data_IF_058859549613
#
_entry.id   IF_058859549613
#
_cell.length_a   1.000
_cell.length_b   1.000
_cell.length_c   1.000
_cell.angle_alpha   90.00
_cell.angle_beta   90.00
_cell.angle_gamma   90.00
#
_symmetry.space_group_name_H-M   'P 1'
#
loop_
_entity.id
_entity.type
_entity.pdbx_description
1 polymer ?
#
# COMPACT_ATOMS: atom_id res chain seq x y z
N UNK A 1 27.15 -18.43 -51.77
CA UNK A 1 27.60 -17.98 -50.63
C UNK A 1 26.43 -16.87 -50.47
N UNK A 2 25.06 -16.50 -50.94
CA UNK A 2 23.66 -15.93 -50.60
C UNK A 2 22.93 -16.84 -49.98
N UNK A 3 22.81 -18.05 -49.81
CA UNK A 3 22.35 -19.13 -48.99
C UNK A 3 22.28 -18.94 -47.17
N UNK A 4 23.67 -19.28 -47.24
CA UNK A 4 24.44 -18.98 -46.05
C UNK A 4 24.52 -17.82 -45.23
N UNK A 5 24.22 -16.24 -45.64
CA UNK A 5 23.49 -15.22 -45.25
C UNK A 5 22.63 -14.86 -44.85
N UNK A 6 21.31 -15.64 -45.52
CA UNK A 6 19.96 -15.87 -45.32
C UNK A 6 19.71 -16.78 -44.01
N UNK A 7 20.46 -17.89 -43.40
CA UNK A 7 20.12 -18.74 -42.45
C UNK A 7 20.67 -18.43 -41.07
N UNK A 8 22.06 -17.66 -41.41
CA UNK A 8 22.17 -17.11 -40.70
C UNK A 8 21.70 -15.34 -39.98
N UNK A 9 20.96 -14.89 -40.61
CA UNK A 9 20.06 -13.90 -40.15
C UNK A 9 19.14 -14.33 -39.80
N UNK A 10 18.42 -15.77 -40.02
CA UNK A 10 16.76 -15.91 -39.97
C UNK A 10 17.57 -17.06 -38.12
N UNK A 11 18.47 -17.15 -38.02
CA UNK A 11 19.11 -17.97 -36.42
C UNK A 11 19.17 -16.90 -35.69
N UNK A 12 19.25 -15.46 -36.07
CA UNK A 12 20.17 -14.62 -35.24
C UNK A 12 18.71 -13.72 -35.03
N UNK A 13 17.40 -13.70 -35.90
CA UNK A 13 16.19 -13.12 -35.54
C UNK A 13 15.49 -13.91 -34.25
N UNK A 14 15.72 -15.27 -34.33
CA UNK A 14 14.96 -16.40 -33.66
C UNK A 14 15.74 -16.34 -32.14
N UNK A 15 17.37 -16.07 -32.17
CA UNK A 15 18.27 -16.21 -31.00
C UNK A 15 17.36 -14.94 -30.24
N UNK A 16 17.50 -14.12 -30.88
CA UNK A 16 16.84 -12.50 -30.20
C UNK A 16 15.68 -12.55 -29.54
N UNK A 17 14.48 -12.82 -30.59
CA UNK A 17 13.16 -13.33 -30.02
C UNK A 17 13.04 -13.83 -28.86
N UNK A 18 13.85 -15.39 -28.77
CA UNK A 18 13.79 -16.74 -28.41
C UNK A 18 14.54 -15.63 -26.80
N UNK A 19 15.53 -15.13 -26.68
CA UNK A 19 16.30 -14.56 -25.47
C UNK A 19 15.61 -13.86 -24.84
N UNK A 20 14.81 -12.98 -25.91
CA UNK A 20 13.79 -11.81 -25.24
C UNK A 20 12.81 -12.33 -24.19
N UNK A 21 11.64 -13.53 -24.99
CA UNK A 21 10.45 -13.96 -24.50
C UNK A 21 11.31 -14.83 -23.30
N UNK A 22 12.33 -15.17 -22.79
CA UNK A 22 12.75 -16.03 -21.54
C UNK A 22 13.28 -14.86 -20.75
N UNK A 23 13.47 -13.79 -21.22
CA UNK A 23 13.96 -12.83 -20.10
C UNK A 23 12.28 -12.31 -19.69
N UNK A 24 11.70 -11.54 -20.72
CA UNK A 24 10.35 -11.27 -20.12
C UNK A 24 9.24 -12.33 -19.36
N UNK A 25 9.97 -13.20 -19.48
CA UNK A 25 9.11 -14.68 -18.70
C UNK A 25 9.89 -14.78 -17.49
N UNK A 26 10.57 -14.95 -17.32
CA UNK A 26 11.90 -14.57 -16.09
C UNK A 26 11.13 -13.33 -15.15
N UNK A 27 11.61 -12.31 -15.64
CA UNK A 27 11.27 -10.85 -14.80
C UNK A 27 9.50 -10.94 -14.73
N UNK A 28 8.56 -11.26 -15.63
CA UNK A 28 7.26 -11.28 -15.25
C UNK A 28 7.04 -12.69 -14.11
N UNK A 29 8.04 -13.45 -14.01
CA UNK A 29 7.71 -14.54 -12.84
C UNK A 29 8.71 -14.50 -11.90
N UNK A 30 9.66 -13.53 -11.70
CA UNK A 30 9.84 -12.91 -9.93
C UNK A 30 9.21 -11.57 -9.55
N UNK A 31 8.58 -10.59 -10.81
CA UNK A 31 8.11 -9.80 -10.14
C UNK A 31 6.61 -10.64 -9.24
N UNK A 32 5.34 -11.01 -9.91
CA UNK A 32 4.74 -12.68 -9.29
C UNK A 32 4.95 -13.00 -8.24
N UNK A 33 6.30 -13.60 -8.02
CA UNK A 33 6.32 -14.01 -7.10
C UNK A 33 6.57 -13.35 -5.84
N UNK A 34 6.97 -12.22 -6.05
CA UNK A 34 7.18 -10.92 -4.59
C UNK A 34 6.38 -10.21 -4.11
N UNK A 35 4.97 -10.04 -4.76
CA UNK A 35 3.94 -9.28 -4.80
C UNK A 35 3.22 -10.23 -4.27
N UNK A 36 3.36 -12.22 -4.65
CA UNK A 36 2.67 -13.30 -3.71
C UNK A 36 3.27 -12.95 -2.34
N UNK A 37 4.44 -13.22 -2.50
CA UNK A 37 5.01 -13.12 -0.81
C UNK A 37 4.42 -12.07 0.09
N UNK A 38 4.37 -10.48 -0.66
CA UNK A 38 3.67 -9.21 0.19
C UNK A 38 2.28 -9.77 1.04
N UNK A 39 1.51 -10.31 -0.14
CA UNK A 39 -0.33 -10.89 -0.18
C UNK A 39 0.06 -12.32 1.25
N UNK A 40 0.83 -12.88 0.82
CA UNK A 40 0.92 -13.89 2.28
C UNK A 40 1.20 -13.41 3.74
N UNK A 41 2.24 -11.79 3.40
CA UNK A 41 2.44 -11.56 4.77
C UNK A 41 1.42 -11.15 5.17
N UNK A 42 0.67 -10.04 4.35
CA UNK A 42 -0.43 -9.71 4.58
C UNK A 42 -1.26 -10.47 5.59
N UNK A 43 -1.65 -12.34 5.16
CA UNK A 43 -2.59 -13.01 5.67
C UNK A 43 -2.28 -13.31 7.10
N UNK A 44 -0.78 -13.18 7.01
CA UNK A 44 0.26 -13.36 8.58
C UNK A 44 -0.33 -11.94 9.33
N UNK A 45 0.13 -10.86 9.13
CA UNK A 45 -0.71 -9.93 9.67
C UNK A 45 -1.79 -9.89 10.30
N UNK A 46 -2.64 -10.33 9.38
CA UNK A 46 -4.47 -10.46 9.85
C UNK A 46 -4.71 -11.74 10.91
N UNK A 47 -4.01 -12.57 10.94
CA UNK A 47 -3.32 -13.31 11.71
C UNK A 47 -3.58 -13.52 13.02
N UNK A 48 -2.36 -12.17 12.92
CA UNK A 48 -1.59 -11.76 14.13
C UNK A 48 -2.08 -10.54 14.93
N UNK A 49 -3.25 -9.91 14.10
CA UNK A 49 -4.22 -9.14 14.52
C UNK A 49 -5.54 -9.62 15.64
N UNK A 50 -6.03 -10.70 14.41
CA UNK A 50 -6.98 -11.66 15.13
C UNK A 50 -6.76 -12.21 16.83
N UNK A 51 -5.47 -12.68 16.79
CA UNK A 51 -5.03 -13.52 18.10
C UNK A 51 -4.43 -12.06 18.96
N UNK A 52 -4.26 -10.81 18.18
CA UNK A 52 -4.56 -9.67 19.47
C UNK A 52 -5.21 -9.18 19.89
N UNK A 53 -6.55 -9.48 19.58
CA UNK A 53 -8.25 -9.19 19.45
C UNK A 53 -8.67 -10.09 20.53
N UNK A 54 -8.21 -11.20 20.72
CA UNK A 54 -8.56 -12.46 21.35
C UNK A 54 -7.80 -12.26 23.05
N UNK A 55 -6.59 -12.32 22.87
CA UNK A 55 -5.89 -11.28 23.70
C UNK A 55 -6.39 -10.43 24.38
N UNK A 56 -6.53 -9.16 23.93
CA UNK A 56 -7.41 -8.05 24.83
C UNK A 56 -8.73 -8.38 25.40
N UNK A 57 -10.02 -9.13 24.22
CA UNK A 57 -11.13 -9.42 24.94
C UNK A 57 -11.04 -10.56 26.00
N UNK A 58 -9.81 -11.78 26.17
CA UNK A 58 -10.10 -11.98 27.16
C UNK A 58 -9.51 -11.48 28.83
N UNK A 59 -8.66 -10.10 28.38
CA UNK A 59 -8.15 -9.43 29.58
C UNK A 59 -8.67 -8.48 29.99
N UNK A 60 -10.11 -7.98 29.49
CA UNK A 60 -10.85 -6.66 29.58
C UNK A 60 -12.02 -7.07 30.27
N UNK A 61 -12.21 -8.31 30.34
CA UNK A 61 -13.36 -8.45 31.82
C UNK A 61 -12.77 -7.95 33.56
N UNK A 62 -11.62 -7.96 33.58
CA UNK A 62 -11.09 -7.06 34.54
C UNK A 62 -11.59 -5.69 34.80
N UNK A 63 -11.86 -4.82 33.64
CA UNK A 63 -11.88 -3.30 34.15
C UNK A 63 -13.35 -3.21 34.05
N UNK A 64 -13.43 -1.99 34.30
CA UNK A 64 -14.75 -0.97 34.78
C UNK A 64 -15.36 -1.51 33.04
N UNK A 65 -17.00 -1.31 33.49
CA UNK A 65 -17.39 -1.45 32.59
C UNK A 65 -17.33 -0.53 31.31
N UNK A 66 -17.38 0.61 31.79
CA UNK A 66 -17.26 2.20 30.72
C UNK A 66 -15.97 1.66 29.76
N UNK A 67 -14.57 1.36 30.42
CA UNK A 67 -13.74 0.59 29.75
C UNK A 67 -13.85 -0.62 28.89
N UNK A 68 -14.56 -1.30 29.20
CA UNK A 68 -14.81 -2.16 28.56
C UNK A 68 -15.70 -1.81 27.14
N UNK A 69 -16.88 -0.91 26.99
CA UNK A 69 -17.29 -0.69 26.31
C UNK A 69 -16.11 0.17 25.25
N UNK A 70 -15.72 1.66 25.68
CA UNK A 70 -14.68 1.75 24.44
C UNK A 70 -13.79 0.97 23.92
N UNK A 71 -13.40 0.05 24.47
CA UNK A 71 -12.27 -0.91 23.92
C UNK A 71 -12.99 -2.39 23.04
N UNK A 72 -14.22 -2.64 23.13
CA UNK A 72 -14.69 -3.19 22.12
C UNK A 72 -15.26 -2.55 21.37
N UNK A 73 -15.73 -0.94 21.43
CA UNK A 73 -15.95 0.11 20.39
C UNK A 73 -14.82 0.29 19.08
N UNK A 74 -13.26 -0.13 19.93
CA UNK A 74 -12.02 0.26 19.25
C UNK A 74 -11.43 -1.16 18.27
N UNK A 75 -12.31 -2.40 18.94
CA UNK A 75 -12.01 -3.61 18.47
C UNK A 75 -12.83 -3.62 16.89
N UNK A 76 -14.37 -2.86 17.09
CA UNK A 76 -14.84 -3.25 16.13
C UNK A 76 -14.92 -2.16 14.99
N UNK A 77 -13.32 -1.31 15.63
CA UNK A 77 -13.72 -0.15 14.29
C UNK A 77 -12.61 -0.82 13.19
N UNK A 78 -11.31 -1.28 14.81
CA UNK A 78 -10.22 -2.14 13.80
C UNK A 78 -10.33 -2.91 13.03
N UNK A 79 -11.68 -4.08 12.94
CA UNK A 79 -12.20 -5.17 12.59
C UNK A 79 -13.01 -4.39 11.04
N UNK A 80 -13.64 -3.34 11.35
CA UNK A 80 -14.05 -2.75 9.93
C UNK A 80 -12.78 -2.33 9.01
N UNK A 81 -11.98 -1.97 9.95
CA UNK A 81 -10.26 -1.44 8.61
C UNK A 81 -10.01 -2.60 8.05
N UNK A 82 -9.67 -3.71 8.87
CA UNK A 82 -8.94 -4.85 8.62
C UNK A 82 -9.58 -5.75 7.63
N UNK A 83 -11.08 -5.84 7.44
CA UNK A 83 -12.11 -6.04 6.28
C UNK A 83 -11.85 -5.39 5.42
N UNK A 84 -12.01 -4.25 5.37
CA UNK A 84 -11.79 -3.33 4.35
C UNK A 84 -10.43 -3.54 3.47
N UNK A 85 -9.39 -3.35 4.24
CA UNK A 85 -8.32 -3.74 3.35
C UNK A 85 -8.06 -5.28 3.21
N UNK A 86 -8.87 -6.35 3.41
CA UNK A 86 -9.00 -7.67 2.74
C UNK A 86 -9.73 -7.71 2.16
N UNK A 87 -10.53 -6.96 2.10
CA UNK A 87 -11.43 -6.69 0.07
C UNK A 87 -10.28 -6.56 -0.34
N UNK A 88 -9.18 -5.31 -0.27
CA UNK A 88 -8.79 -4.98 -1.43
C UNK A 88 -7.52 -5.84 -1.65
N UNK A 89 -7.15 -6.59 -0.72
CA UNK A 89 -6.06 -7.58 -0.86
C UNK A 89 -6.35 -8.31 -1.75
N UNK A 90 -8.01 -9.43 -1.43
CA UNK A 90 -8.51 -10.24 -2.08
C UNK A 90 -8.66 -9.88 -3.53
N UNK A 91 -9.27 -8.67 -4.28
CA UNK A 91 -8.79 -8.08 -5.43
C UNK A 91 -7.15 -8.16 -6.16
N UNK A 92 -6.76 -7.40 -5.57
CA UNK A 92 -5.26 -7.88 -5.87
C UNK A 92 -4.80 -8.77 -6.25
N UNK A 93 -5.05 -10.09 -5.03
CA UNK A 93 -4.70 -11.59 -5.50
C UNK A 93 -5.59 -11.70 -6.93
N UNK A 94 -6.64 -11.59 -7.25
CA UNK A 94 -7.45 -11.77 -8.29
C UNK A 94 -6.60 -10.93 -9.77
N UNK A 95 -5.89 -9.62 -9.59
CA UNK A 95 -4.93 -8.84 -10.27
C UNK A 95 -3.72 -10.07 -10.57
N UNK A 96 -3.18 -10.49 -9.59
CA UNK A 96 -2.04 -11.22 -9.73
C UNK A 96 -1.59 -12.04 -10.84
N UNK A 97 -3.24 -12.69 -11.63
CA UNK A 97 -3.24 -13.70 -12.51
C UNK A 97 -2.80 -12.94 -13.93
N UNK A 98 -2.69 -11.54 -13.84
CA UNK A 98 -3.22 -10.70 -15.20
C UNK A 98 -2.18 -9.61 -15.19
N UNK A 99 -1.13 -9.78 -14.96
CA UNK A 99 -0.24 -8.13 -14.38
C UNK A 99 0.83 -8.42 -15.79
N UNK A 100 1.52 -7.41 -16.34
CA UNK A 100 2.57 -7.25 -16.68
C UNK A 100 2.84 -5.88 -16.03
N UNK A 101 4.12 -6.07 -15.50
CA UNK A 101 5.35 -4.58 -15.57
C UNK A 101 4.73 -3.20 -15.06
N UNK A 102 4.38 -2.37 -15.51
CA UNK A 102 3.72 -1.01 -14.89
C UNK A 102 2.51 -1.21 -13.19
N UNK A 103 1.64 -2.26 -14.20
CA UNK A 103 0.97 -2.54 -12.79
C UNK A 103 1.23 -3.07 -11.57
N UNK A 104 2.29 -4.03 -11.85
CA UNK A 104 2.72 -4.52 -10.66
C UNK A 104 3.67 -3.40 -9.87
N UNK A 105 3.93 -2.50 -10.29
CA UNK A 105 4.73 -1.35 -9.48
C UNK A 105 3.57 -0.95 -8.59
N UNK A 106 2.17 -0.69 -9.16
CA UNK A 106 1.00 0.08 -8.16
C UNK A 106 0.60 -1.28 -7.08
N UNK A 107 0.63 -2.55 -7.87
CA UNK A 107 -0.17 -3.50 -7.04
C UNK A 107 1.39 -3.77 -6.34
N UNK A 108 2.41 -3.85 -6.13
CA UNK A 108 3.32 -3.91 -5.10
C UNK A 108 2.55 -2.99 -3.69
N UNK A 109 2.99 -1.58 -4.43
CA UNK A 109 2.98 -0.57 -3.60
C UNK A 109 1.65 -0.57 -2.21
N UNK A 110 0.75 -1.06 -3.33
CA UNK A 110 -0.87 -1.21 -2.61
C UNK A 110 -0.76 -2.23 -1.00
N UNK A 111 -0.28 -3.13 -2.05
CA UNK A 111 -0.01 -4.62 -1.01
C UNK A 111 1.22 -3.84 0.38
N UNK A 112 1.51 -3.09 0.14
CA UNK A 112 2.87 -2.90 1.13
C UNK A 112 1.70 -1.78 1.98
N UNK A 113 1.19 -0.71 1.62
CA UNK A 113 0.19 -0.14 2.05
C UNK A 113 -0.79 -0.57 3.03
N UNK A 114 -1.53 -1.73 2.55
CA UNK A 114 -1.97 -2.88 3.02
C UNK A 114 -1.77 -3.50 4.70
N UNK A 115 -0.40 -3.93 4.37
CA UNK A 115 0.01 -4.75 5.51
C UNK A 115 0.63 -3.72 6.16
N UNK A 116 0.78 -2.57 6.10
CA UNK A 116 1.36 -1.22 6.71
C UNK A 116 -0.19 -0.94 7.80
N UNK A 117 -1.31 -0.90 7.13
CA UNK A 117 -2.38 -0.65 7.43
C UNK A 117 -2.91 -1.45 8.86
N UNK A 118 -2.85 -3.02 8.87
CA UNK A 118 -3.28 -4.14 9.31
C UNK A 118 -2.13 -4.01 10.09
N UNK A 119 -0.92 -3.46 9.94
CA UNK A 119 -0.03 -3.66 11.37
C UNK A 119 -0.15 -2.40 12.29
N UNK A 120 -0.87 -0.85 11.64
CA UNK A 120 -1.19 0.01 12.69
C UNK A 120 -2.12 -0.17 13.60
N UNK A 121 -3.38 -1.13 12.94
CA UNK A 121 -4.67 -1.28 13.18
C UNK A 121 -4.25 -2.54 14.68
N UNK A 122 -3.09 -3.48 14.35
CA UNK A 122 -2.65 -4.63 15.49
C UNK A 122 -2.25 -3.59 16.76
N UNK A 123 -1.25 -2.82 16.29
CA UNK A 123 -0.96 -1.44 17.24
C UNK A 123 -1.62 -1.54 18.01
N UNK A 124 -2.63 -0.66 17.38
CA UNK A 124 -3.89 0.20 18.23
C UNK A 124 -4.66 -0.63 19.30
N UNK A 125 -4.91 -2.13 18.69
CA UNK A 125 -5.39 -2.71 19.69
C UNK A 125 -4.21 -3.30 20.77
N UNK A 126 -3.15 -3.80 20.27
CA UNK A 126 -2.56 -3.86 21.17
C UNK A 126 -2.00 -2.83 22.58
N UNK A 127 -1.98 -1.41 22.01
CA UNK A 127 -2.10 -0.42 22.96
C UNK A 127 -3.05 -0.20 23.86
N UNK A 128 -4.14 -0.69 24.03
CA UNK A 128 -5.24 -1.10 24.37
C UNK A 128 -5.05 -2.20 25.37
N UNK A 129 -4.58 -2.76 25.38
CA UNK A 129 -4.23 -3.88 25.92
C UNK A 129 -3.23 -3.47 27.46
N UNK A 130 -1.70 -2.97 26.36
CA UNK A 130 -0.87 -2.37 27.60
C UNK A 130 -1.65 -1.12 28.61
N UNK A 131 -2.56 -0.25 28.04
CA UNK A 131 -2.77 0.85 28.89
C UNK A 131 -4.74 0.74 29.35
N UNK A 132 -5.01 -0.28 29.57
CA UNK A 132 -6.58 -0.57 29.26
C UNK A 132 -6.97 0.76 30.78
N UNK A 133 -8.29 1.69 29.34
CA UNK A 133 -8.73 2.54 29.69
C UNK A 133 -9.59 2.59 31.36
N UNK A 134 -9.35 3.33 32.32
CA UNK A 134 -9.83 3.13 34.06
C UNK A 134 -8.82 3.51 35.22
N UNK A 135 -7.55 2.89 34.73
CA UNK A 135 -6.66 3.51 35.72
C UNK A 135 -6.74 4.75 35.52
N UNK A 136 -6.35 5.87 36.77
CA UNK A 136 -6.47 7.04 37.12
C UNK A 136 -5.16 7.48 36.69
N UNK A 137 -5.03 7.65 35.68
CA UNK A 137 -3.71 8.06 34.84
C UNK A 137 -3.25 7.37 33.46
N UNK A 138 -4.39 7.29 32.62
CA UNK A 138 -4.08 7.61 31.16
C UNK A 138 -2.98 8.39 31.10
N UNK A 139 -1.87 7.62 30.58
CA UNK A 139 -0.76 8.55 30.17
C UNK A 139 -1.32 9.29 29.12
N UNK A 140 -1.46 10.59 28.76
CA UNK A 140 -2.04 11.81 27.68
C UNK A 140 -1.34 11.03 26.98
N UNK A 141 0.31 10.27 26.66
CA UNK A 141 0.73 9.99 25.73
C UNK A 141 0.24 8.94 24.84
N UNK A 142 -0.45 7.89 25.64
CA UNK A 142 -1.21 6.97 24.98
C UNK A 142 -2.68 7.04 24.19
N UNK A 143 -3.16 8.03 24.70
CA UNK A 143 -4.54 8.74 24.20
C UNK A 143 -3.54 9.70 22.56
N UNK A 144 -2.57 10.36 22.69
CA UNK A 144 -2.24 10.97 21.51
C UNK A 144 -1.45 9.95 20.66
N UNK A 145 -0.91 9.03 20.71
CA UNK A 145 -0.23 7.23 20.39
C UNK A 145 -2.00 7.03 19.44
N UNK A 146 -3.15 6.82 20.31
CA UNK A 146 -3.66 6.41 19.76
C UNK A 146 -3.87 7.00 18.49
N UNK A 147 -4.91 8.20 18.93
CA UNK A 147 -5.05 9.29 18.03
C UNK A 147 -3.95 9.20 16.37
N UNK A 148 -2.48 9.21 16.82
CA UNK A 148 -2.03 9.25 15.84
C UNK A 148 -2.16 8.08 15.04
N UNK A 149 -1.97 7.25 15.60
CA UNK A 149 -2.39 5.62 14.75
C UNK A 149 -3.66 5.59 13.89
N UNK A 150 -4.49 6.18 14.50
CA UNK A 150 -6.22 6.32 13.86
C UNK A 150 -5.91 6.97 12.70
N UNK A 151 -5.71 8.10 12.82
CA UNK A 151 -5.74 9.35 11.81
C UNK A 151 -4.70 8.75 10.48
N UNK A 152 -3.29 8.31 11.04
CA UNK A 152 -2.47 7.43 10.00
C UNK A 152 -2.92 6.78 9.61
N UNK A 153 -4.13 5.73 9.88
CA UNK A 153 -4.36 4.42 9.42
C UNK A 153 -5.67 5.10 8.51
N UNK A 154 -6.82 5.75 8.56
CA UNK A 154 -7.03 6.65 7.76
C UNK A 154 -6.84 7.25 7.00
N UNK A 155 -5.35 7.98 6.31
CA UNK A 155 -4.48 8.50 5.06
C UNK A 155 -4.36 6.99 4.66
N UNK A 156 -3.93 5.75 5.38
CA UNK A 156 -3.34 4.48 4.51
C UNK A 156 -4.93 3.63 3.38
N UNK A 157 -6.05 3.94 4.38
CA UNK A 157 -7.02 3.12 4.01
C UNK A 157 -7.39 3.87 2.51
N UNK A 158 -7.04 5.63 2.35
CA UNK A 158 -7.68 6.45 2.02
C UNK A 158 -6.55 6.19 0.36
N UNK A 159 -5.30 5.97 0.71
CA UNK A 159 -4.52 5.50 -0.45
C UNK A 159 -5.00 4.45 -1.10
N UNK A 160 -4.88 3.31 0.05
CA UNK A 160 -5.15 2.00 -0.61
C UNK A 160 -6.50 1.89 -1.57
N UNK A 161 -7.72 3.18 -1.41
CA UNK A 161 -8.83 3.28 -2.13
C UNK A 161 -8.38 3.88 -3.26
N UNK A 162 -7.73 4.84 -3.34
CA UNK A 162 -7.14 5.87 -4.50
C UNK A 162 -6.38 4.12 -5.52
N UNK A 163 -5.22 3.89 -4.74
CA UNK A 163 -4.78 2.81 -5.49
C UNK A 163 -5.26 1.57 -6.17
N UNK A 164 -6.68 0.92 -5.63
CA UNK A 164 -7.71 0.08 -6.39
C UNK A 164 -8.21 0.88 -7.49
N UNK A 165 -8.78 1.57 -7.44
CA UNK A 165 -9.08 2.73 -8.58
C UNK A 165 -8.21 2.93 -9.76
N UNK A 166 -7.07 3.11 -9.48
CA UNK A 166 -6.04 3.25 -10.11
C UNK A 166 -5.80 2.06 -11.08
N UNK A 167 -5.33 0.86 -10.37
CA UNK A 167 -5.38 -0.46 -10.53
C UNK A 167 -6.59 -0.67 -11.76
N UNK A 168 -7.38 -0.74 -10.89
CA UNK A 168 -8.83 -1.21 -11.72
C UNK A 168 -8.87 -0.84 -13.35
N UNK A 169 -8.25 0.87 -13.29
CA UNK A 169 -8.61 1.03 -14.64
C UNK A 169 -7.18 0.65 -15.39
N UNK A 170 -5.67 0.64 -14.59
CA UNK A 170 -4.78 0.40 -15.62
C UNK A 170 -4.80 -1.26 -16.06
N UNK A 171 -6.20 -2.14 -15.35
CA UNK A 171 -6.00 -3.15 -16.20
C UNK A 171 -6.64 -3.39 -17.60
N UNK A 172 -7.39 -2.63 -17.48
CA UNK A 172 -8.28 -2.04 -18.99
C UNK A 172 -7.73 -1.80 -19.84
N UNK A 173 -6.23 -0.80 -19.29
CA UNK A 173 -5.66 0.02 -20.26
C UNK A 173 -4.42 -0.59 -20.37
N UNK A 174 -3.86 -1.39 -19.64
CA UNK A 174 -2.54 -2.03 -19.66
C UNK A 174 -1.49 -2.21 -21.01
N UNK A 175 -2.20 -2.40 -22.00
CA UNK A 175 -1.92 -2.83 -23.36
C UNK A 175 -2.21 -1.38 -24.59
N UNK A 176 -2.64 -0.17 -23.77
CA UNK A 176 -2.41 0.89 -24.58
C UNK A 176 -1.85 1.80 -24.73
N UNK A 177 -1.38 2.04 -25.66
CA UNK A 177 -0.49 2.93 -26.47
C UNK A 177 -0.66 4.70 -26.48
N UNK A 178 -0.17 5.36 -26.19
CA UNK A 178 -0.64 7.11 -26.63
C UNK A 178 0.48 7.55 -27.57
N UNK A 179 -0.06 8.85 -28.10
CA UNK A 179 0.82 9.17 -29.61
C UNK A 179 1.39 10.31 -28.73
N UNK A 180 2.74 10.56 -28.53
CA UNK A 180 3.41 11.90 -27.98
C UNK A 180 4.41 12.32 -28.67
N UNK A 181 4.17 13.48 -29.84
CA UNK A 181 5.32 14.17 -30.22
C UNK A 181 5.49 13.21 -31.76
N UNK A 182 4.24 12.66 -32.34
CA UNK A 182 4.53 11.46 -33.52
C UNK A 182 5.12 10.06 -32.80
N UNK A 183 5.26 10.04 -31.50
CA UNK A 183 5.97 8.57 -31.14
C UNK A 183 4.85 7.67 -30.48
N UNK A 184 4.56 6.74 -30.77
CA UNK A 184 3.84 5.79 -29.99
C UNK A 184 4.48 5.48 -28.77
N UNK A 185 4.25 5.79 -27.27
CA UNK A 185 4.92 5.23 -26.03
C UNK A 185 3.65 4.37 -25.54
N UNK A 186 3.80 3.84 -24.94
CA UNK A 186 3.06 2.29 -24.31
C UNK A 186 2.47 3.36 -22.89
N UNK A 187 1.57 3.27 -22.51
CA UNK A 187 1.12 4.11 -21.41
C UNK A 187 1.58 3.47 -20.01
N UNK A 188 1.56 2.15 -19.71
CA UNK A 188 2.94 1.71 -18.88
C UNK A 188 3.78 3.06 -18.92
N UNK A 189 4.87 2.78 -19.77
CA UNK A 189 5.94 3.82 -19.45
C UNK A 189 6.21 5.21 -19.02
N UNK A 190 4.51 5.86 -18.88
CA UNK A 190 4.43 7.53 -18.69
C UNK A 190 3.86 7.44 -16.96
N UNK A 191 2.95 5.79 -16.67
CA UNK A 191 2.47 5.46 -15.67
C UNK A 191 3.57 5.65 -14.62
N UNK A 192 4.56 4.37 -15.27
CA UNK A 192 5.60 4.21 -14.28
C UNK A 192 6.54 5.35 -14.05
N UNK A 193 6.81 6.23 -14.87
CA UNK A 193 7.65 7.76 -14.86
C UNK A 193 7.10 8.12 -13.51
N UNK A 194 6.05 8.18 -13.38
CA UNK A 194 5.06 9.20 -12.63
C UNK A 194 4.95 8.49 -11.25
N UNK A 195 4.77 6.96 -11.19
CA UNK A 195 4.68 6.36 -9.92
C UNK A 195 5.42 5.75 -9.71
N UNK A 196 7.10 5.16 -9.93
CA UNK A 196 8.27 4.75 -9.38
C UNK A 196 8.41 5.97 -8.39
N UNK A 197 8.63 7.05 -7.92
CA UNK A 197 8.83 7.49 -6.76
C UNK A 197 8.14 6.84 -5.44
N UNK A 198 6.91 6.52 -5.79
CA UNK A 198 6.08 5.90 -5.07
C UNK A 198 6.30 4.47 -3.95
N UNK A 199 6.99 3.90 -5.04
CA UNK A 199 7.74 2.12 -4.91
C UNK A 199 9.13 2.84 -4.12
N UNK A 200 10.01 3.37 -4.14
CA UNK A 200 11.11 3.62 -4.19
C UNK A 200 10.80 4.15 -2.50
N UNK A 201 9.95 5.22 -2.36
CA UNK A 201 9.56 5.74 -0.94
C UNK A 201 8.81 4.33 0.11
N UNK A 202 8.39 3.68 -0.55
CA UNK A 202 7.84 2.21 0.46
C UNK A 202 8.64 1.19 0.67
N UNK A 203 9.67 0.75 -0.06
CA UNK A 203 10.44 -0.21 0.34
C UNK A 203 11.38 0.33 1.68
N UNK A 204 11.70 1.85 1.88
CA UNK A 204 12.04 2.45 2.73
C UNK A 204 11.08 2.03 4.26
N UNK A 205 9.35 2.23 4.07
CA UNK A 205 8.74 2.24 5.20
C UNK A 205 8.17 0.51 5.51
N UNK A 206 8.52 -0.25 4.45
CA UNK A 206 8.48 -1.80 5.17
C UNK A 206 9.21 -2.02 6.18
N UNK A 207 10.20 -1.67 5.63
CA UNK A 207 11.47 -2.09 6.94
C UNK A 207 10.95 -1.30 8.54
N UNK A 208 10.15 -0.43 8.39
CA UNK A 208 9.87 0.60 9.41
C UNK A 208 8.91 -0.13 9.81
N UNK A 209 7.55 -0.81 9.26
CA UNK A 209 6.21 -2.06 9.70
C UNK A 209 6.76 -3.42 9.75
N UNK A 210 7.68 -3.49 9.26
CA UNK A 210 8.33 -4.87 9.93
C UNK A 210 8.98 -4.87 11.26
N UNK A 211 9.39 -3.57 11.72
CA UNK A 211 10.32 -3.29 12.77
C UNK A 211 9.05 -3.40 14.26
N UNK A 212 7.79 -2.85 13.68
CA UNK A 212 6.74 -3.04 14.68
C UNK A 212 6.20 -4.23 14.99
N UNK A 213 6.47 -5.11 13.89
CA UNK A 213 6.21 -6.60 14.42
C UNK A 213 7.49 -7.59 15.37
N UNK A 214 6.74 -8.46 15.83
CA UNK A 214 7.60 -9.87 16.24
C UNK A 214 7.11 -10.92 16.29
N UNK A 215 8.02 -12.09 16.32
CA UNK A 215 7.25 -13.36 16.45
C UNK A 215 7.67 -13.65 17.55
N UNK A 216 6.76 -13.75 18.60
CA UNK A 216 6.75 -15.09 19.56
C UNK A 216 6.67 -16.28 20.18
N UNK A 217 6.83 -16.99 20.51
CA UNK A 217 6.62 -18.54 19.94
C UNK A 217 5.57 -18.81 18.25
N UNK A 218 6.16 -18.26 17.79
CA UNK A 218 5.58 -18.14 16.57
C UNK A 218 4.70 -17.77 15.99
N UNK A 219 4.01 -17.27 17.24
CA UNK A 219 2.99 -15.98 16.78
C UNK A 219 3.31 -14.11 16.45
N UNK A 220 2.55 -13.55 15.91
CA UNK A 220 2.95 -12.42 15.06
C UNK A 220 2.52 -11.54 16.51
N UNK A 221 3.37 -10.52 16.94
CA UNK A 221 2.61 -9.49 18.39
C UNK A 221 3.70 -8.02 18.00
N UNK A 222 2.66 -7.25 18.19
CA UNK A 222 2.85 -5.57 17.63
C UNK A 222 3.58 -4.92 18.36
N UNK A 223 4.62 -3.79 18.28
CA UNK A 223 5.28 -3.13 18.93
C UNK A 223 4.57 -1.25 19.26
N UNK A 224 4.89 -1.09 20.03
CA UNK A 224 4.58 0.44 20.39
C UNK A 224 5.20 0.95 19.41
N UNK A 225 4.67 2.23 18.20
CA UNK A 225 6.06 2.93 16.99
C UNK A 225 6.42 3.91 18.68
N UNK A 226 7.19 4.29 17.56
CA UNK A 226 7.85 5.81 17.66
C UNK A 226 7.44 7.25 16.85
N UNK A 227 7.41 8.45 17.74
CA UNK A 227 7.39 9.04 16.59
C UNK A 227 8.19 9.55 15.28
N UNK A 228 9.28 8.73 15.13
CA UNK A 228 10.00 8.55 14.33
C UNK A 228 9.18 7.80 13.48
N UNK A 229 8.87 7.12 13.97
CA UNK A 229 8.09 5.49 13.08
C UNK A 229 6.90 6.21 12.18
N UNK A 230 6.16 6.91 13.06
CA UNK A 230 4.82 7.95 12.66
C UNK A 230 5.42 8.94 11.54
N UNK A 231 6.54 9.81 11.80
CA UNK A 231 6.85 11.04 10.71
C UNK A 231 6.86 10.22 9.13
N UNK A 232 7.93 8.55 9.33
CA UNK A 232 7.99 8.14 7.80
C UNK A 232 6.73 7.24 7.70
N UNK A 233 6.04 7.41 7.97
CA UNK A 233 4.95 6.84 7.09
C UNK A 233 4.23 8.12 6.74
N UNK A 234 3.86 9.44 7.55
CA UNK A 234 3.19 10.70 6.88
C UNK A 234 4.52 10.98 5.67
N UNK A 235 5.36 10.73 5.73
CA UNK A 235 6.53 11.70 4.54
C UNK A 235 6.46 10.54 3.60
N UNK A 236 6.05 9.18 3.65
CA UNK A 236 5.57 8.65 2.28
C UNK A 236 4.14 9.23 1.49
N UNK A 237 3.30 9.23 2.42
CA UNK A 237 2.33 9.71 1.90
C UNK A 237 1.99 11.51 1.35
N UNK A 238 3.57 12.17 1.34
CA UNK A 238 3.48 13.26 1.22
C UNK A 238 3.82 12.86 -0.60
N UNK A 239 5.12 12.09 -0.51
CA UNK A 239 5.31 11.34 -2.23
C UNK A 239 4.19 10.76 -2.98
N UNK A 240 3.46 10.26 -1.97
CA UNK A 240 2.52 9.52 -3.00
C UNK A 240 1.27 10.46 -3.89
N UNK A 241 1.19 11.87 -2.50
CA UNK A 241 0.18 12.81 -2.89
C UNK A 241 1.18 13.29 -3.88
N UNK A 242 2.27 13.68 -4.07
CA UNK A 242 3.29 14.37 -4.86
C UNK A 242 2.64 13.99 -6.67
N UNK A 243 3.66 12.27 -6.39
CA UNK A 243 3.29 11.64 -7.44
C UNK A 243 2.33 11.52 -8.58
N UNK A 244 1.05 11.17 -7.68
CA UNK A 244 0.21 11.39 -8.76
C UNK A 244 -0.65 12.86 -8.52
N UNK A 245 -0.45 13.53 -8.27
CA UNK A 245 -0.57 15.40 -8.70
C UNK A 245 0.34 15.48 -10.11
N UNK A 246 1.51 14.71 -9.86
CA UNK A 246 2.60 15.25 -11.06
C UNK A 246 1.69 14.70 -12.35
N UNK A 247 1.08 13.32 -12.12
CA UNK A 247 0.82 12.79 -13.23
C UNK A 247 -0.66 13.48 -13.31
N UNK A 248 -1.46 13.92 -12.53
CA UNK A 248 -2.75 14.92 -13.20
C UNK A 248 -2.33 16.16 -13.95
N UNK A 249 -1.29 16.53 -13.38
CA UNK A 249 -0.72 17.62 -14.43
C UNK A 249 -0.25 17.44 -15.34
N UNK A 250 0.38 16.41 -15.74
CA UNK A 250 0.88 15.71 -16.90
C UNK A 250 -0.51 15.82 -17.95
N UNK A 251 -1.26 15.18 -17.24
CA UNK A 251 -2.62 14.73 -18.00
C UNK A 251 -3.21 16.15 -18.51
N UNK A 252 -3.04 17.49 -17.76
CA UNK A 252 -3.89 18.86 -17.80
C UNK A 252 -2.72 19.36 -18.96
N UNK A 253 -1.67 19.32 -18.92
CA UNK A 253 -0.55 20.01 -19.96
C UNK A 253 -0.48 19.13 -21.31
N UNK A 254 -1.13 17.75 -21.25
CA UNK A 254 -1.24 17.01 -22.81
C UNK A 254 -2.61 17.03 -23.12
N UNK A 255 -3.37 17.14 -22.49
CA UNK A 255 -4.57 16.70 -23.07
C UNK A 255 -4.93 16.04 -24.23
N UNK A 256 -4.69 16.79 -25.19
CA UNK A 256 -5.13 16.73 -26.71
C UNK A 256 -4.22 15.38 -27.31
N UNK A 257 -3.08 15.26 -26.44
CA UNK A 257 -1.97 14.35 -27.29
C UNK A 257 -2.49 13.07 -25.92
N UNK A 258 -3.02 12.85 -24.99
CA UNK A 258 -3.48 11.66 -24.12
C UNK A 258 -4.91 11.85 -23.40
N UNK A 259 -5.46 11.00 -24.27
CA UNK A 259 -7.11 11.01 -24.30
C UNK A 259 -7.74 9.85 -23.67
N UNK A 260 -6.72 9.09 -23.82
CA UNK A 260 -6.64 8.10 -23.10
C UNK A 260 -6.81 8.13 -21.52
N UNK A 261 -5.49 8.78 -21.17
CA UNK A 261 -5.08 8.87 -19.74
C UNK A 261 -6.27 9.87 -19.43
N UNK A 262 -7.01 10.20 -20.04
CA UNK A 262 -8.37 11.48 -19.30
C UNK A 262 -9.09 10.73 -18.15
N UNK A 263 -9.77 9.64 -18.99
CA UNK A 263 -10.57 8.15 -18.23
C UNK A 263 -9.69 8.10 -16.77
N UNK A 264 -8.64 8.04 -16.96
CA UNK A 264 -8.24 7.76 -15.65
C UNK A 264 -8.84 8.12 -14.27
N UNK A 265 -9.09 7.64 -13.30
CA UNK A 265 -9.99 7.80 -12.17
C UNK A 265 -9.71 8.54 -11.06
N UNK A 266 -8.50 8.80 -11.09
CA UNK A 266 -7.86 9.28 -9.94
C UNK A 266 -7.86 11.36 -10.16
N UNK A 267 -8.77 11.88 -9.35
CA UNK A 267 -9.09 13.43 -9.81
C UNK A 267 -8.12 14.18 -8.71
N UNK A 268 -8.30 15.43 -8.46
CA UNK A 268 -7.38 16.26 -7.79
C UNK A 268 -8.77 16.83 -6.33
N UNK A 269 -9.50 16.28 -6.73
CA UNK A 269 -10.63 15.78 -5.36
C UNK A 269 -10.76 14.83 -4.58
N UNK A 270 -9.84 13.50 -5.06
CA UNK A 270 -9.38 12.84 -4.17
C UNK A 270 -8.16 13.04 -3.64
N UNK A 271 -7.02 13.80 -4.28
CA UNK A 271 -6.02 14.37 -3.37
C UNK A 271 -6.02 15.42 -2.61
N UNK A 272 -7.03 16.22 -2.59
CA UNK A 272 -7.12 17.17 -1.38
C UNK A 272 -7.77 17.00 -0.54
N UNK A 273 -8.70 15.84 -0.94
CA UNK A 273 -9.29 14.78 0.74
C UNK A 273 -7.86 14.07 1.22
N UNK A 274 -7.48 13.09 0.81
CA UNK A 274 -5.55 12.45 1.10
C UNK A 274 -4.74 13.50 1.72
N UNK A 275 -4.48 14.83 1.14
CA UNK A 275 -4.16 16.06 1.63
C UNK A 275 -4.48 16.53 3.53
N UNK A 276 -5.86 16.42 3.05
CA UNK A 276 -6.71 16.92 4.22
C UNK A 276 -6.33 15.89 5.31
N UNK A 277 -6.58 14.82 5.62
CA UNK A 277 -6.06 13.89 6.50
C UNK A 277 -5.08 13.70 6.55
N UNK A 278 -4.13 13.99 6.11
CA UNK A 278 -2.47 13.83 5.87
C UNK A 278 -1.99 15.20 6.91
N UNK A 279 -2.78 16.60 6.71
CA UNK A 279 -2.60 17.32 7.52
C UNK A 279 -2.91 17.41 9.20
N UNK A 280 -4.92 16.65 9.27
CA UNK A 280 -5.22 16.74 10.41
C UNK A 280 -3.60 15.64 11.23
N UNK A 281 -3.42 14.26 10.84
CA UNK A 281 -2.46 13.31 11.08
C UNK A 281 -1.43 14.62 11.68
N UNK A 282 -1.00 14.85 10.90
CA UNK A 282 0.47 16.36 11.09
C UNK A 282 0.01 16.57 12.20
N UNK A 283 -1.07 17.74 12.34
CA UNK A 283 -1.46 18.41 13.66
C UNK A 283 -1.26 17.94 14.43
N UNK A 284 -1.66 16.22 14.99
CA UNK A 284 -1.86 15.74 16.42
C UNK A 284 -0.40 15.82 17.06
N UNK A 285 -0.55 15.84 18.17
CA UNK A 285 0.53 16.13 19.17
C UNK A 285 1.43 14.83 19.35
N UNK A 286 2.54 14.82 18.60
CA UNK A 286 3.70 13.41 19.13
C UNK A 286 3.83 12.98 20.75
N UNK A 287 4.51 12.17 20.75
CA UNK A 287 4.68 11.34 22.28
C UNK A 287 6.03 11.92 22.61
N UNK A 288 7.14 11.72 21.45
CA UNK A 288 8.75 12.00 21.95
C UNK A 288 8.44 13.51 21.73
N UNK A 289 8.65 14.37 23.03
CA UNK A 289 9.65 15.22 23.44
C UNK A 289 10.68 15.12 23.31
#
# INVERSE_FOLDING_TARGET
>A
MAGLLVEAHRLLHTWQDESSLETESRVNSVCSISLIAEMAEFEAIVEGFEEAIESVEGGIEELPEEAQEIIRSEIVEAQAAIEELSVTESNLKKFLLTLKDCVFTVAKFTAQNIAIGAILWGVNVTLNKLFPQGHTGQSETHKRMSNVIKALSDVINTEANINQKALDWMKVHKDDTITLDEIEVPMEAILSKHLTPIVEASEQTNAIAESLQEKVDGKIQFKCPTAYNMKKFMEITEVFIKAFNDLITFMKEKEEKVKELQTFPVKDGDLKDLTAKLYVAMALPMWDD
#
